data_IF_579139570321
#
_entry.id   IF_579139570321
#
_cell.length_a   1.000
_cell.length_b   1.000
_cell.length_c   1.000
_cell.angle_alpha   90.00
_cell.angle_beta   90.00
_cell.angle_gamma   90.00
#
_symmetry.space_group_name_H-M   'P 1'
#
loop_
_entity.id
_entity.type
_entity.pdbx_description
1 polymer ?
#
# COMPACT_ATOMS: atom_id res chain seq x y z
N UNK A 1 6.47 11.90 11.92
CA UNK A 1 5.86 11.69 10.07
C UNK A 1 4.48 11.60 10.86
N UNK A 2 3.43 11.96 10.42
CA UNK A 2 1.81 11.81 10.18
C UNK A 2 1.28 10.85 9.20
N UNK A 3 0.67 9.94 9.84
CA UNK A 3 -0.14 8.80 8.70
C UNK A 3 -1.31 9.21 8.49
N UNK A 4 -1.87 9.61 7.73
CA UNK A 4 -3.83 9.67 7.47
C UNK A 4 -4.61 8.38 7.42
N UNK A 5 -3.12 7.67 6.53
CA UNK A 5 -3.82 6.16 5.60
C UNK A 5 -3.06 4.86 6.26
N UNK A 6 -3.63 3.92 6.11
CA UNK A 6 -3.08 2.64 6.67
C UNK A 6 -4.08 1.57 5.90
N UNK A 7 -3.15 1.16 4.35
CA UNK A 7 -4.07 0.27 3.43
C UNK A 7 -3.88 -0.61 4.13
N UNK A 8 -4.47 -1.84 4.40
CA UNK A 8 -3.68 -3.41 4.87
C UNK A 8 -4.52 -4.59 4.08
N UNK A 9 -4.20 -5.49 3.66
CA UNK A 9 -4.59 -6.81 3.02
C UNK A 9 -5.20 -7.10 3.71
N UNK A 10 -6.80 -7.85 3.62
CA UNK A 10 -7.92 -8.12 4.97
C UNK A 10 -7.63 -9.74 5.30
N UNK A 11 -6.25 -10.15 5.32
CA UNK A 11 -6.08 -11.66 5.79
C UNK A 11 -5.63 -11.40 7.29
N UNK A 12 -5.13 -12.35 7.89
CA UNK A 12 -4.33 -12.54 9.24
C UNK A 12 -2.92 -11.45 9.18
N UNK A 13 -2.33 -11.81 7.98
CA UNK A 13 -1.11 -11.29 8.49
C UNK A 13 -1.30 -9.45 8.49
N UNK A 14 -1.94 -8.95 7.05
CA UNK A 14 -2.59 -7.30 6.56
C UNK A 14 -3.31 -6.99 7.97
N UNK A 15 -4.02 -7.80 8.73
CA UNK A 15 -4.56 -7.80 9.73
C UNK A 15 -4.02 -7.17 10.80
N UNK A 16 -2.89 -8.27 11.25
CA UNK A 16 -1.48 -8.02 12.68
C UNK A 16 -1.11 -6.63 12.31
N UNK A 17 -0.74 -6.95 10.83
CA UNK A 17 0.28 -5.56 10.43
C UNK A 17 0.14 -4.37 10.51
N UNK A 18 -1.73 -4.07 10.27
CA UNK A 18 -2.25 -2.57 10.48
C UNK A 18 -2.66 -2.54 11.95
N UNK A 19 -3.00 -3.15 12.74
CA UNK A 19 -3.06 -2.96 14.07
C UNK A 19 -1.71 -2.30 14.86
N UNK A 20 -0.24 -2.79 14.17
CA UNK A 20 0.84 -2.30 14.75
C UNK A 20 1.02 -1.03 14.27
N UNK A 21 0.64 -0.97 12.58
CA UNK A 21 0.69 0.42 12.42
C UNK A 21 0.22 1.57 12.75
N UNK A 22 -1.25 0.73 13.22
CA UNK A 22 -2.44 2.17 14.16
C UNK A 22 -1.93 2.19 15.07
N UNK A 23 -1.17 1.02 16.39
CA UNK A 23 -0.67 1.68 17.51
C UNK A 23 0.47 2.39 16.96
N UNK A 24 0.99 2.58 16.55
CA UNK A 24 1.95 3.97 16.21
C UNK A 24 1.32 5.17 15.31
N UNK A 25 0.55 5.12 14.85
CA UNK A 25 -0.52 6.37 14.36
C UNK A 25 -2.09 6.14 14.53
N UNK A 26 -2.57 6.51 15.93
CA UNK A 26 -3.55 6.19 16.07
C UNK A 26 -5.04 6.81 15.42
N UNK A 27 -4.49 8.16 14.51
CA UNK A 27 -5.40 9.31 14.28
C UNK A 27 -5.75 8.68 12.97
N UNK A 28 -4.80 7.28 12.08
CA UNK A 28 -4.68 7.00 10.76
C UNK A 28 -6.42 6.34 10.48
N UNK A 29 -6.30 6.25 9.34
CA UNK A 29 -7.84 5.35 8.75
C UNK A 29 -7.22 4.44 8.05
N UNK A 30 -7.82 3.59 8.69
CA UNK A 30 -7.80 2.00 8.18
C UNK A 30 -8.49 1.07 7.01
N UNK A 31 -7.63 1.02 5.90
CA UNK A 31 -8.81 0.41 4.84
C UNK A 31 -8.08 -0.62 4.38
N UNK A 32 -8.89 -2.08 4.34
CA UNK A 32 -8.75 -3.15 4.11
C UNK A 32 -8.41 -3.33 2.61
N UNK A 33 -7.88 -3.65 1.44
CA UNK A 33 -8.06 -3.72 0.33
C UNK A 33 -6.98 -5.13 -0.07
N UNK A 34 -6.61 -5.34 -1.53
CA UNK A 34 -6.52 -6.71 -1.62
C UNK A 34 -5.51 -6.46 -3.62
N UNK A 35 -4.68 -7.03 -3.96
CA UNK A 35 -3.78 -7.17 -4.58
C UNK A 35 -4.53 -6.19 -6.45
N UNK A 36 -5.58 -6.71 -6.64
CA UNK A 36 -6.51 -6.49 -7.43
C UNK A 36 -6.68 -4.90 -7.55
N UNK A 37 -6.84 -4.10 -6.18
CA UNK A 37 -8.19 -3.30 -5.71
C UNK A 37 -7.49 -2.19 -5.53
N UNK A 38 -5.81 -2.41 -4.97
CA UNK A 38 -4.96 -1.14 -4.31
C UNK A 38 -4.53 -0.10 -5.47
N UNK A 39 -5.00 -0.64 -6.94
CA UNK A 39 -4.53 0.84 -7.72
C UNK A 39 -5.75 1.83 -7.31
N UNK A 40 -6.75 1.39 -7.60
CA UNK A 40 -8.10 2.15 -7.59
C UNK A 40 -8.28 2.38 -5.97
N UNK A 41 -7.93 1.50 -5.25
CA UNK A 41 -8.25 2.13 -3.52
C UNK A 41 -7.26 3.53 -3.32
N UNK A 42 -6.12 3.50 -4.45
CA UNK A 42 -4.92 4.81 -3.98
C UNK A 42 -5.56 5.71 -4.18
N UNK A 43 -6.60 6.28 -5.13
CA UNK A 43 -7.41 7.24 -5.80
C UNK A 43 -8.08 7.87 -4.65
N UNK A 44 -8.55 7.33 -3.74
CA UNK A 44 -9.29 8.10 -2.37
C UNK A 44 -8.16 8.35 -1.26
N UNK A 45 -7.20 8.57 -1.35
CA UNK A 45 -5.65 8.09 -0.18
C UNK A 45 -5.30 10.23 -0.44
N UNK A 46 -5.51 10.51 0.46
CA UNK A 46 -4.95 12.24 0.73
C UNK A 46 -4.46 12.25 2.32
N UNK A 47 -2.92 12.40 1.81
CA UNK A 47 -2.39 12.48 3.08
C UNK A 47 -0.98 11.08 2.70
N UNK A 48 -0.15 11.20 3.97
CA UNK A 48 0.83 9.90 4.04
C UNK A 48 0.19 8.64 4.10
N UNK A 49 0.86 7.83 3.47
CA UNK A 49 -0.01 6.28 3.80
C UNK A 49 1.27 5.15 4.34
N UNK A 50 0.72 4.51 4.88
CA UNK A 50 1.89 3.05 5.09
C UNK A 50 0.41 2.02 3.97
N UNK A 51 1.41 1.24 3.52
CA UNK A 51 0.43 -0.36 2.49
C UNK A 51 1.07 -1.16 3.05
N UNK A 52 0.51 -2.33 3.79
CA UNK A 52 0.70 -3.50 4.71
C UNK A 52 0.70 -4.33 3.76
N UNK A 53 1.50 -5.62 3.48
CA UNK A 53 0.92 -6.97 3.16
C UNK A 53 0.49 -7.07 1.88
N UNK A 54 -0.15 -6.05 0.71
CA UNK A 54 -0.25 -6.17 -0.47
C UNK A 54 0.07 -6.66 -1.57
N UNK A 55 0.35 -7.69 -2.13
CA UNK A 55 0.84 -8.06 -2.87
C UNK A 55 0.96 -7.23 -4.53
N UNK A 56 2.12 -6.28 -4.79
CA UNK A 56 2.10 -5.49 -6.39
C UNK A 56 1.42 -6.31 -7.38
N UNK A 57 0.56 -6.80 -8.23
CA UNK A 57 0.37 -7.69 -8.90
C UNK A 57 1.11 -7.48 -10.58
N UNK A 58 1.48 -8.15 -11.03
CA UNK A 58 1.84 -8.48 -12.45
C UNK A 58 1.36 -7.10 -13.63
N UNK A 59 -0.96 -7.81 -12.96
CA UNK A 59 -1.16 -6.64 -14.36
C UNK A 59 -1.16 -5.27 -14.79
N UNK A 60 -1.23 -5.11 -13.69
CA UNK A 60 -0.89 -3.44 -12.95
C UNK A 60 0.11 -3.03 -12.85
N UNK A 61 1.28 -3.93 -12.85
CA UNK A 61 2.51 -3.09 -11.89
C UNK A 61 3.12 -1.52 -11.87
N UNK A 62 2.91 -1.54 -13.41
CA UNK A 62 3.84 -0.17 -14.25
C UNK A 62 2.53 0.46 -13.29
N UNK A 63 1.59 0.60 -13.85
CA UNK A 63 0.55 1.77 -13.17
C UNK A 63 0.67 1.93 -11.67
N UNK A 64 0.70 0.92 -10.76
CA UNK A 64 0.77 0.90 -9.27
C UNK A 64 2.21 2.06 -9.22
N UNK A 65 3.36 1.59 -9.58
CA UNK A 65 4.79 2.09 -9.33
C UNK A 65 4.29 3.54 -9.78
N UNK A 66 4.03 4.17 -11.45
CA UNK A 66 3.54 5.65 -11.74
C UNK A 66 2.78 6.13 -10.53
N UNK A 67 1.97 5.61 -10.41
CA UNK A 67 0.62 6.15 -8.91
C UNK A 67 1.11 6.48 -7.51
N UNK A 68 2.52 5.68 -7.30
CA UNK A 68 3.18 5.37 -6.26
C UNK A 68 3.88 6.45 -6.32
N UNK A 69 4.91 6.83 -7.25
CA UNK A 69 5.72 7.86 -7.70
C UNK A 69 5.18 9.31 -7.75
N UNK A 70 4.06 9.37 -8.09
CA UNK A 70 2.68 10.20 -8.22
C UNK A 70 2.56 11.07 -6.78
N UNK A 71 2.43 9.97 -5.91
CA UNK A 71 1.88 9.92 -4.89
C UNK A 71 2.83 10.45 -3.95
N UNK A 72 4.10 10.47 -3.90
CA UNK A 72 5.30 10.36 -3.14
C UNK A 72 5.69 11.61 -3.52
N UNK A 73 5.12 12.09 -4.81
CA UNK A 73 5.45 14.01 -4.87
C UNK A 73 4.65 15.01 -3.87
N UNK A 74 4.21 14.30 -3.10
CA UNK A 74 2.99 15.48 -2.57
C UNK A 74 3.13 14.77 -0.79
N UNK A 75 2.98 13.29 -1.02
CA UNK A 75 3.44 12.46 0.66
C UNK A 75 4.33 11.33 0.58
N UNK A 76 4.24 11.36 1.96
CA UNK A 76 5.23 10.12 2.44
C UNK A 76 4.80 9.00 2.01
N UNK A 77 5.11 7.58 1.23
CA UNK A 77 4.53 6.41 1.07
C UNK A 77 5.50 5.31 1.54
N UNK A 78 4.98 4.95 2.32
CA UNK A 78 5.54 3.65 3.18
C UNK A 78 5.07 2.05 2.77
N UNK A 79 5.81 1.63 1.60
CA UNK A 79 5.21 -0.01 1.12
C UNK A 79 6.32 -1.04 2.04
N UNK A 80 5.63 -1.79 2.86
CA UNK A 80 6.00 -3.21 3.52
C UNK A 80 5.31 -4.30 3.01
N UNK A 81 6.06 -4.87 2.39
CA UNK A 81 5.46 -6.42 2.38
C UNK A 81 6.57 -7.35 2.05
N UNK A 82 6.07 -8.86 1.86
CA UNK A 82 7.24 -9.65 1.83
C UNK A 82 6.82 -10.54 0.61
N UNK A 83 6.27 -10.00 -0.22
CA UNK A 83 5.20 -10.93 -1.55
C UNK A 83 6.68 -10.65 -2.39
N UNK A 84 6.87 -11.76 -3.24
CA UNK A 84 7.98 -12.17 -4.32
C UNK A 84 7.18 -10.69 -5.15
N UNK A 85 8.27 -9.85 -5.62
CA UNK A 85 8.12 -8.57 -6.42
C UNK A 85 8.02 -9.14 -8.39
N UNK A 86 7.23 -10.22 -8.24
CA UNK A 86 6.95 -10.49 -9.76
C UNK A 86 6.55 -9.67 -10.79
N UNK A 87 7.39 -9.05 -11.64
CA UNK A 87 7.24 -8.17 -12.65
C UNK A 87 8.08 -7.68 -13.19
N UNK A 88 9.43 -8.26 -12.63
CA UNK A 88 10.41 -7.70 -13.52
C UNK A 88 11.27 -8.71 -14.64
N UNK A 89 10.66 -10.01 -14.66
CA UNK A 89 11.13 -11.02 -15.27
C UNK A 89 11.11 -11.00 -16.58
N UNK A 90 9.94 -10.10 -17.36
CA UNK A 90 9.90 -10.59 -18.46
C UNK A 90 10.27 -9.77 -19.45
N UNK A 91 11.55 -8.53 -19.18
CA UNK A 91 11.96 -7.27 -19.14
C UNK A 91 12.99 -7.49 -19.20
N UNK A 92 13.93 -8.18 -18.89
CA UNK A 92 15.51 -8.25 -18.48
C UNK A 92 16.15 -9.46 -19.94
#
# INVERSE_FOLDING_TARGET
MRVEWILAHGDCDGICSAALALAAFPEAQVFFTHPAGLLGDLDVVDGDVVILDVAATTRHFLQLVEKLAELSERYTVIYVDHHPLRGMERHL
#
